data_IF_820047543856
#
_entry.id   IF_820047543856
#
_cell.length_a   1.000
_cell.length_b   1.000
_cell.length_c   1.000
_cell.angle_alpha   90.00
_cell.angle_beta   90.00
_cell.angle_gamma   90.00
#
_symmetry.space_group_name_H-M   'P 1'
#
loop_
_entity.id
_entity.type
_entity.pdbx_description
1 polymer ?
#
# COMPACT_ATOMS: atom_id res chain seq x y z
N UNK A 1 3.01 -4.71 -14.78
CA UNK A 1 3.70 -5.72 -14.00
C UNK A 1 3.01 -5.29 -12.12
N UNK A 2 3.10 -3.80 -12.24
CA UNK A 2 3.55 -3.72 -10.86
C UNK A 2 1.69 -3.58 -10.57
N UNK A 3 0.59 -2.97 -10.87
CA UNK A 3 -0.67 -3.68 -11.10
C UNK A 3 -1.54 -5.20 -10.80
N UNK A 4 -1.00 -5.88 -11.54
CA UNK A 4 -1.13 -7.13 -11.27
C UNK A 4 -0.68 -7.91 -9.68
N UNK A 5 0.69 -7.03 -9.69
CA UNK A 5 1.71 -7.66 -8.12
C UNK A 5 0.77 -6.76 -7.16
N UNK A 6 0.29 -5.50 -6.97
CA UNK A 6 -0.47 -5.07 -6.06
C UNK A 6 -1.78 -5.59 -6.09
N UNK A 7 -2.69 -6.09 -7.18
CA UNK A 7 -3.58 -6.53 -6.75
C UNK A 7 -3.65 -8.14 -6.37
N UNK A 8 -2.53 -9.10 -6.43
CA UNK A 8 -2.39 -10.47 -5.73
C UNK A 8 -1.04 -9.87 -4.60
N UNK A 9 -0.79 -9.09 -4.24
CA UNK A 9 -0.37 -8.72 -2.73
C UNK A 9 -1.55 -7.59 -1.85
N UNK A 10 -2.52 -8.16 -1.81
CA UNK A 10 -3.47 -7.33 -0.91
C UNK A 10 -3.76 -7.76 0.23
N UNK A 11 -3.28 -9.09 0.11
CA UNK A 11 -2.78 -9.85 1.99
C UNK A 11 -1.36 -8.85 2.61
N UNK A 12 -0.70 -8.39 1.80
CA UNK A 12 0.11 -7.27 2.38
C UNK A 12 -0.34 -6.09 2.42
N UNK A 13 -0.28 -5.50 1.39
CA UNK A 13 -0.50 -3.73 0.83
C UNK A 13 -1.47 -3.02 1.99
N UNK A 14 -2.95 -4.43 1.96
CA UNK A 14 -3.94 -3.85 3.14
C UNK A 14 -3.08 -3.27 4.49
N UNK A 15 -2.12 -3.82 4.91
CA UNK A 15 -1.66 -3.73 5.90
C UNK A 15 -0.29 -2.15 6.39
N UNK A 16 -0.02 -1.85 4.89
CA UNK A 16 0.88 -1.08 4.58
C UNK A 16 0.37 0.33 4.65
N UNK A 17 0.86 1.32 5.07
CA UNK A 17 0.09 2.88 5.12
C UNK A 17 1.25 3.71 3.76
N UNK A 18 0.51 4.70 2.91
CA UNK A 18 0.97 5.54 2.30
C UNK A 18 1.54 6.83 3.04
N UNK A 19 2.32 7.66 2.44
CA UNK A 19 2.84 8.59 2.95
C UNK A 19 3.13 9.48 2.01
N UNK A 20 1.99 9.27 0.75
CA UNK A 20 2.02 10.33 -0.50
C UNK A 20 1.67 11.81 -0.21
N UNK A 21 0.86 11.89 0.98
CA UNK A 21 -0.15 12.85 0.95
C UNK A 21 -1.66 13.27 0.69
N UNK A 22 -1.99 11.79 -0.38
CA UNK A 22 -3.27 11.76 -0.89
C UNK A 22 -4.47 11.19 0.21
N UNK A 23 -3.71 10.35 1.15
CA UNK A 23 -4.69 9.51 1.74
C UNK A 23 -6.70 9.75 2.51
N UNK A 24 -6.40 11.41 2.80
CA UNK A 24 -7.44 12.03 3.20
C UNK A 24 -8.62 12.67 2.01
N UNK A 25 -7.93 12.52 1.03
CA UNK A 25 -8.57 13.60 -0.17
C UNK A 25 -8.71 12.54 -1.04
N UNK A 26 -8.22 11.03 -1.16
CA UNK A 26 -8.71 10.22 -1.86
C UNK A 26 -9.03 9.56 -1.26
N UNK A 27 -9.24 9.77 0.15
CA UNK A 27 -10.11 8.25 0.74
C UNK A 27 -9.54 6.77 1.08
N UNK A 28 -7.91 7.21 0.40
CA UNK A 28 -7.09 5.72 0.66
C UNK A 28 -6.75 5.67 2.58
N UNK A 29 -7.06 4.37 2.41
CA UNK A 29 -6.75 3.40 3.90
C UNK A 29 -5.67 2.58 4.05
N UNK A 30 -5.00 2.75 3.07
CA UNK A 30 -3.91 1.67 2.54
C UNK A 30 -3.03 2.22 2.01
N UNK A 31 -1.74 1.82 1.31
CA UNK A 31 -1.04 1.27 -0.11
C UNK A 31 -1.84 0.71 -0.88
N UNK A 32 -2.71 -0.87 -0.83
CA UNK A 32 -3.39 -1.07 -1.19
C UNK A 32 -4.80 -0.03 -2.41
N UNK A 33 -4.98 0.46 -1.36
CA UNK A 33 -6.16 1.61 -1.74
C UNK A 33 -5.77 2.42 -2.36
N UNK A 34 -4.39 2.88 -2.85
CA UNK A 34 -4.07 3.47 -3.59
C UNK A 34 -4.01 3.13 -4.82
N UNK A 35 -4.07 1.82 -5.59
CA UNK A 35 -4.27 0.89 -6.19
C UNK A 35 -5.79 0.60 -6.62
N UNK A 36 -6.37 -0.15 -5.57
CA UNK A 36 -7.67 -0.64 -6.07
C UNK A 36 -8.51 0.45 -4.61
N UNK A 37 -9.53 0.58 -5.80
CA UNK A 37 -10.66 1.21 -5.80
C UNK A 37 -11.81 0.56 -4.82
N UNK A 38 -11.72 -0.77 -5.49
CA UNK A 38 -12.97 -1.68 -4.68
C UNK A 38 -12.45 -3.30 -5.20
N UNK A 39 -13.01 -4.08 -3.99
CA UNK A 39 -13.09 -5.39 -4.75
C UNK A 39 -14.17 -6.06 -4.44
N UNK A 40 -14.73 -6.86 -6.08
CA UNK A 40 -15.95 -6.57 -5.84
C UNK A 40 -16.53 -7.78 -5.38
N UNK A 41 -17.40 -8.49 -4.82
CA UNK A 41 -18.18 -9.53 -4.87
C UNK A 41 -17.57 -11.22 -5.57
N UNK A 42 -17.41 -10.59 -7.26
CA UNK A 42 -17.02 -11.49 -7.53
C UNK A 42 -15.35 -11.88 -8.06
N UNK A 43 -14.67 -10.91 -7.05
CA UNK A 43 -12.86 -11.00 -7.28
C UNK A 43 -12.83 -10.30 -8.07
N UNK A 44 -13.25 -9.18 -8.73
CA UNK A 44 -13.20 -8.53 -10.03
C UNK A 44 -12.56 -7.01 -9.35
N UNK A 45 -11.67 -6.91 -9.63
CA UNK A 45 -10.53 -5.59 -8.96
C UNK A 45 -11.23 -4.21 -9.32
N UNK A 46 -11.96 -3.14 -9.24
CA UNK A 46 -11.96 -1.91 -9.43
C UNK A 46 -10.34 -1.08 -9.15
N UNK A 47 -9.87 -0.45 -10.49
CA UNK A 47 -8.62 -0.24 -9.93
C UNK A 47 -9.13 1.50 -9.80
N UNK A 48 -8.22 2.26 -9.42
CA UNK A 48 -7.50 3.19 -8.75
C UNK A 48 -6.67 3.90 -9.70
N UNK A 49 -7.07 4.65 -10.67
CA UNK A 49 -5.83 5.54 -11.40
C UNK A 49 -5.19 6.05 -10.96
N UNK A 50 -5.23 6.99 -10.24
CA UNK A 50 -4.33 7.60 -9.53
C UNK A 50 -3.83 7.20 -8.85
N UNK A 51 -3.51 6.53 -7.81
CA UNK A 51 -1.88 5.80 -7.24
C UNK A 51 -1.26 4.72 -8.33
N UNK A 52 -1.81 4.93 -9.29
CA UNK A 52 -1.10 4.38 -10.70
C UNK A 52 -0.28 5.10 -11.04
N UNK A 53 0.34 6.57 -10.59
CA UNK A 53 0.84 7.54 -11.35
C UNK A 53 1.84 8.04 -9.92
N UNK A 54 1.84 7.74 -8.60
CA UNK A 54 2.56 8.04 -7.71
C UNK A 54 3.84 7.26 -7.42
N UNK A 55 5.05 8.22 -7.14
CA UNK A 55 5.96 7.65 -7.16
C UNK A 55 6.27 6.86 -5.73
N UNK A 56 5.61 7.63 -4.69
CA UNK A 56 5.62 7.18 -3.22
C UNK A 56 5.11 5.67 -2.92
N UNK A 57 3.45 5.89 -4.08
CA UNK A 57 3.01 4.64 -3.61
C UNK A 57 3.39 3.61 -4.69
N UNK A 58 3.91 3.80 -5.44
CA UNK A 58 4.75 2.69 -6.19
C UNK A 58 5.75 2.04 -5.74
N UNK A 59 6.45 2.86 -4.70
CA UNK A 59 7.83 2.73 -3.77
C UNK A 59 7.34 1.71 -3.01
N UNK A 60 6.55 2.21 -2.18
CA UNK A 60 6.12 1.43 -0.97
C UNK A 60 5.56 0.14 -1.25
N UNK A 61 4.77 -0.23 -2.23
CA UNK A 61 4.31 -1.38 -2.97
C UNK A 61 5.77 -2.45 -3.24
N UNK A 62 6.45 -1.73 -3.75
CA UNK A 62 7.70 -2.76 -4.41
C UNK A 62 8.61 -3.13 -3.47
N UNK A 63 8.89 -2.28 -1.98
CA UNK A 63 9.51 -2.57 -1.15
C UNK A 63 8.26 -3.65 -0.55
N UNK A 64 7.62 -3.41 0.14
CA UNK A 64 6.68 -4.19 0.85
C UNK A 64 6.81 -5.80 -0.06
N UNK A 65 6.47 -5.97 -1.01
CA UNK A 65 6.28 -6.97 -1.99
C UNK A 65 7.92 -7.54 -1.99
N UNK A 66 9.14 -7.04 -2.04
CA UNK A 66 9.98 -7.54 -2.09
C UNK A 66 10.34 -8.32 -0.26
N UNK A 67 10.28 -7.35 0.39
CA UNK A 67 10.49 -7.79 1.61
C UNK A 67 9.42 -8.94 1.92
N UNK A 68 8.13 -8.88 1.17
CA UNK A 68 7.49 -10.16 1.86
C UNK A 68 8.13 -11.45 1.05
N UNK A 69 8.44 -11.14 0.02
CA UNK A 69 9.12 -12.39 -0.95
C UNK A 69 10.92 -12.92 -0.16
N UNK A 70 11.38 -12.44 0.69
CA UNK A 70 12.35 -12.20 1.78
C UNK A 70 12.02 -12.79 2.93
N UNK A 71 11.14 -13.43 3.18
CA UNK A 71 10.06 -13.61 4.38
C UNK A 71 10.24 -13.03 5.29
N UNK A 72 9.82 -11.73 5.37
CA UNK A 72 9.56 -11.02 6.40
C UNK A 72 8.27 -11.07 7.00
N UNK A 73 7.77 -10.89 7.95
CA UNK A 73 6.64 -10.90 8.57
C UNK A 73 5.82 -9.44 8.37
N UNK A 74 4.67 -9.44 8.43
CA UNK A 74 4.05 -8.02 7.82
C UNK A 74 4.42 -7.20 9.23
N UNK A 75 4.68 -7.71 9.92
CA UNK A 75 4.69 -6.56 11.19
C UNK A 75 6.03 -5.90 10.97
N UNK A 76 7.37 -6.79 10.73
CA UNK A 76 8.33 -6.04 10.07
C UNK A 76 8.54 -5.28 8.73
N UNK A 77 7.70 -5.42 7.71
CA UNK A 77 7.65 -4.81 6.65
C UNK A 77 6.61 -3.53 6.92
N UNK A 78 5.50 -3.82 7.89
CA UNK A 78 5.09 -2.48 8.51
C UNK A 78 5.70 -0.84 9.12
N UNK A 79 6.86 -2.15 9.92
CA UNK A 79 8.04 -1.29 10.77
C UNK A 79 8.53 -0.16 9.65
N UNK A 80 9.37 -1.29 9.22
CA UNK A 80 10.64 -0.50 8.27
C UNK A 80 9.74 0.22 7.39
N UNK A 81 8.32 0.17 6.59
CA UNK A 81 8.11 1.37 5.98
C UNK A 81 7.23 2.85 6.78
N UNK A 82 7.06 1.90 8.08
CA UNK A 82 7.01 3.33 9.01
C UNK A 82 8.24 4.18 9.35
N UNK A 83 9.37 3.16 9.49
CA UNK A 83 10.59 4.14 9.58
C UNK A 83 11.12 5.05 8.69
N UNK A 84 10.92 4.29 7.40
CA UNK A 84 11.42 4.98 6.04
C UNK A 84 10.79 5.91 5.82
N UNK A 85 9.52 6.05 6.10
CA UNK A 85 8.78 7.18 5.42
C UNK A 85 8.12 8.15 6.39
N UNK A 86 8.22 7.77 7.67
CA UNK A 86 7.78 8.73 8.24
C UNK A 86 8.34 10.74 8.76
N UNK A 87 9.68 10.37 8.36
CA UNK A 87 10.23 11.86 8.83
C UNK A 87 10.44 12.33 6.93
N UNK A 88 9.86 13.37 6.55
CA UNK A 88 9.99 14.41 5.40
C UNK A 88 8.77 14.22 4.41
N UNK A 89 7.92 12.91 4.26
CA UNK A 89 6.59 12.61 3.92
C UNK A 89 5.54 13.00 4.64
N UNK A 90 4.71 13.11 4.07
CA UNK A 90 2.95 13.32 4.82
C UNK A 90 2.66 12.25 5.91
N UNK A 91 1.66 12.88 6.45
CA UNK A 91 0.93 11.49 7.34
C UNK A 91 0.88 10.46 6.72
N UNK A 92 0.83 9.18 7.30
CA UNK A 92 0.06 8.14 6.74
C UNK A 92 -0.96 7.89 6.69
N UNK A 93 -1.68 6.89 5.37
CA UNK A 93 -2.84 6.58 5.70
C UNK A 93 -3.58 5.70 6.77
N UNK A 94 -4.80 5.62 7.14
CA UNK A 94 -5.33 5.33 8.61
C UNK A 94 -4.86 3.94 8.85
N UNK A 95 -3.78 3.27 8.53
CA UNK A 95 -3.97 1.85 8.42
C UNK A 95 -3.59 1.31 9.36
N UNK A 96 -4.19 0.22 9.79
CA UNK A 96 -4.44 -0.76 10.94
C UNK A 96 -3.00 -1.26 11.26
N UNK A 97 -2.49 -1.66 12.32
CA UNK A 97 -1.24 -2.50 12.51
C UNK A 97 -1.43 -4.17 11.93
N UNK A 98 -0.48 -5.04 11.39
CA UNK A 98 -0.90 -6.01 11.41
C UNK A 98 -1.16 -6.85 12.66
N UNK A 99 -1.73 -8.06 12.75
CA UNK A 99 -2.09 -8.56 14.19
C UNK A 99 -0.60 -9.49 14.63
#
# INVERSE_FOLDING_TARGET
>A
MIYQAAGSASDILEWIPCYCGCGESAGHNSNLNCFVSEVREDGAIVWDDHGTRCPVCLEIAVESINMAQDGKSLKEIRNHIDETYNEGFAEPTPTPMPA
#
